data_IF_224313502687
#
_entry.id   IF_224313502687
#
_cell.length_a   1.000
_cell.length_b   1.000
_cell.length_c   1.000
_cell.angle_alpha   90.00
_cell.angle_beta   90.00
_cell.angle_gamma   90.00
#
_symmetry.space_group_name_H-M   'P 1'
#
loop_
_entity.id
_entity.type
_entity.pdbx_description
1 polymer ?
#
# COMPACT_ATOMS: atom_id res chain seq x y z
N UNK A 1 -9.69 6.96 -104.37
CA UNK A 1 -8.57 7.22 -103.22
C UNK A 1 -8.48 8.97 -103.06
N UNK A 2 -8.71 8.88 -101.61
CA UNK A 2 -7.81 8.49 -100.17
C UNK A 2 -8.62 8.66 -99.20
N UNK A 3 -8.12 8.50 -97.88
CA UNK A 3 -7.48 8.17 -96.93
C UNK A 3 -7.73 6.73 -95.95
N UNK A 4 -7.33 6.18 -95.38
CA UNK A 4 -7.51 5.16 -94.44
C UNK A 4 -7.74 5.91 -92.74
N UNK A 5 -9.07 5.13 -92.08
CA UNK A 5 -9.04 5.52 -90.76
C UNK A 5 -8.21 5.17 -89.77
N UNK A 6 -7.54 6.39 -88.81
CA UNK A 6 -6.32 5.66 -87.76
C UNK A 6 -7.36 5.14 -86.94
N UNK A 7 -6.88 3.89 -86.48
CA UNK A 7 -7.59 3.37 -85.06
C UNK A 7 -7.25 4.16 -83.75
N UNK A 8 -8.29 4.69 -83.15
CA UNK A 8 -7.68 4.96 -81.71
C UNK A 8 -7.51 4.01 -81.28
N UNK A 9 -6.40 4.21 -79.74
CA UNK A 9 -5.91 3.77 -79.55
C UNK A 9 -6.73 3.37 -77.72
N UNK A 10 -6.99 2.50 -77.17
CA UNK A 10 -7.68 1.83 -75.51
C UNK A 10 -7.14 3.15 -75.07
N UNK A 11 -7.88 3.68 -73.91
CA UNK A 11 -7.57 4.94 -72.96
C UNK A 11 -7.00 3.79 -71.67
N UNK A 12 -6.33 3.99 -71.14
CA UNK A 12 -5.38 3.36 -70.28
C UNK A 12 -6.65 3.88 -68.92
N UNK A 13 -6.54 2.69 -68.43
CA UNK A 13 -7.56 2.60 -66.72
C UNK A 13 -7.21 3.69 -65.36
N UNK A 14 -7.23 4.83 -65.07
CA UNK A 14 -7.21 5.87 -64.53
C UNK A 14 -6.67 4.84 -63.02
N UNK A 15 -5.50 4.92 -62.50
CA UNK A 15 -5.27 4.51 -61.45
C UNK A 15 -5.79 5.31 -60.15
N UNK A 16 -7.03 5.49 -59.48
CA UNK A 16 -7.13 6.02 -58.95
C UNK A 16 -6.15 6.10 -57.44
N UNK A 17 -5.12 6.80 -57.15
CA UNK A 17 -4.33 7.19 -55.91
C UNK A 17 -5.26 6.48 -54.83
N UNK A 18 -4.65 5.94 -53.72
CA UNK A 18 -5.10 5.45 -52.62
C UNK A 18 -6.10 7.01 -51.77
N UNK A 19 -7.44 7.46 -52.29
CA UNK A 19 -8.07 8.59 -52.21
C UNK A 19 -7.77 9.07 -50.65
N UNK A 20 -7.63 10.62 -50.44
CA UNK A 20 -7.10 10.96 -49.66
C UNK A 20 -8.26 10.94 -48.70
N UNK A 21 -9.60 10.90 -48.43
CA UNK A 21 -10.44 10.07 -47.49
C UNK A 21 -9.96 8.55 -46.66
N UNK A 22 -9.12 8.09 -47.56
CA UNK A 22 -8.83 6.71 -46.74
C UNK A 22 -7.68 6.83 -45.75
N UNK A 23 -6.65 8.10 -46.03
CA UNK A 23 -5.84 8.37 -45.03
C UNK A 23 -6.57 9.33 -44.39
N UNK A 24 -7.47 10.17 -44.50
CA UNK A 24 -8.21 11.06 -43.72
C UNK A 24 -8.65 10.44 -42.44
N UNK A 25 -9.75 9.50 -42.77
CA UNK A 25 -10.28 7.94 -42.44
C UNK A 25 -9.45 7.60 -41.43
N UNK A 26 -8.59 7.00 -41.52
CA UNK A 26 -7.63 6.38 -40.64
C UNK A 26 -6.83 7.60 -39.76
N UNK A 27 -6.56 8.48 -40.05
CA UNK A 27 -6.32 9.46 -39.40
C UNK A 27 -6.94 10.22 -38.26
N UNK A 28 -8.46 10.00 -38.65
CA UNK A 28 -9.28 10.56 -37.60
C UNK A 28 -9.48 9.10 -36.61
N UNK A 29 -9.72 8.07 -37.12
CA UNK A 29 -9.57 6.65 -36.08
C UNK A 29 -8.23 6.52 -35.41
N UNK A 30 -7.18 6.98 -35.78
CA UNK A 30 -6.20 7.25 -34.56
C UNK A 30 -6.28 8.04 -33.80
N UNK A 31 -6.75 9.64 -34.16
CA UNK A 31 -6.81 10.34 -32.82
C UNK A 31 -7.80 10.13 -32.40
N UNK A 32 -9.35 9.78 -32.74
CA UNK A 32 -10.06 8.68 -31.61
C UNK A 32 -9.67 8.21 -31.14
N UNK A 33 -9.04 6.79 -31.47
CA UNK A 33 -8.46 5.82 -30.51
C UNK A 33 -7.57 6.81 -29.57
N UNK A 34 -6.33 7.41 -29.81
CA UNK A 34 -5.48 8.36 -29.37
C UNK A 34 -5.94 9.28 -28.10
N UNK A 35 -7.17 9.96 -28.50
CA UNK A 35 -8.13 10.59 -27.32
C UNK A 35 -8.87 9.29 -26.51
N UNK A 36 -9.43 8.59 -26.98
CA UNK A 36 -9.84 7.60 -26.20
C UNK A 36 -8.86 6.88 -24.96
N UNK A 37 -7.89 6.64 -25.58
CA UNK A 37 -6.81 5.93 -24.38
C UNK A 37 -6.32 7.19 -23.73
N UNK A 38 -6.27 8.36 -24.15
CA UNK A 38 -5.73 9.33 -23.40
C UNK A 38 -6.93 9.70 -22.24
N UNK A 39 -8.26 9.36 -22.55
CA UNK A 39 -9.05 10.16 -21.35
C UNK A 39 -9.58 8.95 -20.88
N UNK A 40 -9.47 7.63 -21.02
CA UNK A 40 -9.59 6.40 -19.92
C UNK A 40 -8.66 5.78 -19.58
N UNK A 41 -7.20 6.00 -19.85
CA UNK A 41 -6.34 5.18 -19.30
C UNK A 41 -5.23 6.07 -18.97
N UNK A 42 -4.80 7.30 -19.93
CA UNK A 42 -2.95 7.73 -19.82
C UNK A 42 -3.65 8.66 -18.31
N UNK A 43 -5.08 9.96 -18.61
CA UNK A 43 -4.72 11.05 -17.72
C UNK A 43 -5.08 10.09 -16.54
N UNK A 44 -6.26 9.58 -16.45
CA UNK A 44 -6.66 9.05 -14.88
C UNK A 44 -5.07 8.56 -14.01
N UNK A 45 -4.27 7.45 -14.86
CA UNK A 45 -2.79 7.27 -14.79
C UNK A 45 -2.33 8.08 -14.01
N UNK A 46 -1.80 9.56 -14.83
CA UNK A 46 -0.66 10.50 -14.34
C UNK A 46 -1.18 11.58 -13.23
N UNK A 47 -2.90 11.36 -13.38
CA UNK A 47 -3.36 12.31 -12.01
C UNK A 47 -3.34 11.07 -10.79
N UNK A 48 -3.43 10.17 -10.81
CA UNK A 48 -3.08 9.25 -9.31
C UNK A 48 -1.67 9.06 -9.04
N UNK A 49 -0.70 9.24 -10.43
CA UNK A 49 0.80 9.47 -9.83
C UNK A 49 1.29 10.03 -9.20
N UNK A 50 0.24 11.67 -9.88
CA UNK A 50 0.47 13.31 -9.27
C UNK A 50 1.63 14.08 -10.17
N UNK A 51 1.36 13.42 -11.37
CA UNK A 51 2.07 13.85 -12.69
C UNK A 51 1.05 14.70 -13.37
N UNK A 52 0.40 15.70 -12.35
CA UNK A 52 -0.47 16.75 -12.56
C UNK A 52 0.07 18.01 -11.92
N UNK A 53 0.08 19.06 -12.62
CA UNK A 53 0.51 20.15 -11.57
C UNK A 53 -0.54 21.05 -10.49
N UNK A 54 -2.19 20.44 -10.30
CA UNK A 54 -2.96 20.58 -9.04
C UNK A 54 -2.81 19.83 -8.33
N UNK A 55 -1.66 19.24 -8.11
CA UNK A 55 -1.89 18.25 -6.77
C UNK A 55 -0.87 18.82 -5.83
N UNK A 56 -0.51 20.06 -5.48
CA UNK A 56 0.21 20.92 -4.78
C UNK A 56 -1.02 21.52 -4.07
N UNK A 57 -1.55 20.71 -3.03
CA UNK A 57 -1.95 21.24 -1.91
C UNK A 57 -1.05 22.22 -0.94
N UNK A 58 -1.29 23.39 -0.94
CA UNK A 58 -0.81 23.97 0.00
C UNK A 58 -0.71 23.57 1.28
N UNK A 59 0.47 23.37 2.03
CA UNK A 59 0.83 22.61 3.55
C UNK A 59 -0.32 23.62 4.30
N UNK A 60 -1.08 22.20 5.46
CA UNK A 60 -2.30 22.62 6.74
C UNK A 60 -1.80 21.59 7.52
N UNK A 61 -2.66 21.93 8.53
CA UNK A 61 -2.38 20.77 9.50
C UNK A 61 -0.94 20.36 10.40
N UNK A 62 0.40 21.54 9.65
CA UNK A 62 1.74 20.57 9.38
C UNK A 62 2.66 22.09 10.69
N UNK A 63 1.64 23.03 11.45
CA UNK A 63 2.68 24.08 11.82
C UNK A 63 3.05 23.84 13.04
N UNK A 64 2.96 22.39 13.75
CA UNK A 64 3.37 22.34 15.05
C UNK A 64 3.67 20.99 14.53
N UNK A 65 4.59 20.36 14.54
CA UNK A 65 5.68 19.23 14.30
C UNK A 65 6.82 19.17 15.23
N UNK A 66 7.38 17.93 15.66
CA UNK A 66 8.33 17.40 16.03
C UNK A 66 8.55 16.23 15.49
N UNK A 67 10.10 16.44 15.28
CA UNK A 67 10.87 15.05 14.96
C UNK A 67 11.21 14.06 15.94
N UNK A 68 11.11 12.44 16.02
CA UNK A 68 11.23 12.11 16.95
C UNK A 68 12.54 10.90 16.29
N UNK A 69 13.61 11.51 16.64
CA UNK A 69 14.66 10.65 16.01
C UNK A 69 14.81 9.32 16.94
N UNK A 70 16.08 8.77 16.29
CA UNK A 70 16.16 6.65 16.75
C UNK A 70 15.04 5.91 16.24
N UNK A 71 14.32 6.35 15.14
CA UNK A 71 13.41 5.51 14.19
C UNK A 71 13.55 5.55 13.56
N UNK A 72 14.19 4.75 12.63
CA UNK A 72 14.31 4.82 11.07
C UNK A 72 13.43 3.85 10.70
N UNK A 73 12.99 4.07 9.26
CA UNK A 73 12.29 3.28 8.18
C UNK A 73 11.48 2.61 9.09
N UNK A 74 10.48 3.22 9.96
CA UNK A 74 9.02 2.11 10.27
C UNK A 74 7.99 2.59 9.38
N UNK A 75 7.96 1.48 8.11
CA UNK A 75 6.94 1.38 7.59
C UNK A 75 5.34 1.28 7.78
N UNK A 76 5.20 0.80 9.15
CA UNK A 76 3.80 0.76 10.11
C UNK A 76 4.01 1.50 11.19
N UNK A 77 3.18 2.04 12.01
CA UNK A 77 3.03 2.71 13.08
C UNK A 77 1.44 2.28 13.63
N UNK A 78 1.51 1.42 14.75
CA UNK A 78 0.18 1.50 15.49
C UNK A 78 -0.21 2.36 16.54
N UNK A 79 -1.27 2.81 16.82
CA UNK A 79 -1.84 3.24 18.41
C UNK A 79 -2.45 2.43 19.00
N UNK A 80 -1.64 2.12 20.03
CA UNK A 80 -2.36 1.19 21.29
C UNK A 80 -3.28 2.42 22.60
N UNK A 81 -4.74 2.82 22.03
CA UNK A 81 -5.30 3.69 23.28
C UNK A 81 -5.37 2.91 24.45
N UNK A 82 -5.50 1.70 24.84
CA UNK A 82 -5.45 1.20 26.13
C UNK A 82 -4.51 1.55 27.22
N UNK A 83 -3.12 1.88 26.49
CA UNK A 83 -1.88 2.11 27.21
C UNK A 83 -1.48 3.36 26.70
N UNK A 84 -2.35 3.77 25.73
CA UNK A 84 -1.44 5.46 25.33
C UNK A 84 -0.19 5.77 24.64
N UNK A 85 0.68 4.36 23.68
CA UNK A 85 1.62 3.79 23.44
C UNK A 85 1.25 3.78 22.05
N UNK A 86 2.56 4.32 21.12
CA UNK A 86 2.84 3.96 19.56
C UNK A 86 3.35 2.88 19.78
N UNK A 87 2.70 1.72 18.85
CA UNK A 87 3.73 0.84 18.41
C UNK A 87 4.71 1.07 17.03
N UNK A 88 6.15 0.25 16.64
CA UNK A 88 6.38 0.84 15.28
C UNK A 88 7.23 -0.65 14.99
N UNK A 89 7.15 -1.23 13.76
CA UNK A 89 8.18 -1.85 13.34
C UNK A 89 9.24 -1.47 12.30
N UNK A 90 10.31 -1.09 12.64
CA UNK A 90 11.50 -0.27 12.37
C UNK A 90 12.74 -1.05 11.64
N UNK A 91 13.07 -0.50 10.58
CA UNK A 91 14.60 -1.33 9.63
C UNK A 91 15.62 -0.88 9.57
N UNK A 92 16.32 -0.27 8.85
CA UNK A 92 17.50 -0.16 8.43
C UNK A 92 16.99 0.87 7.00
N UNK A 93 17.33 1.75 7.10
CA UNK A 93 17.54 2.45 5.49
C UNK A 93 18.28 2.08 4.26
N UNK A 94 19.29 1.25 5.03
CA UNK A 94 20.02 0.36 3.90
C UNK A 94 19.51 -0.60 3.66
N UNK A 95 18.86 -1.48 5.02
CA UNK A 95 18.04 -3.05 4.71
C UNK A 95 16.61 -2.23 3.44
N UNK A 96 16.10 -1.67 4.14
CA UNK A 96 15.03 -0.96 3.14
C UNK A 96 15.09 -0.21 1.21
N UNK A 97 16.44 -0.13 0.78
CA UNK A 97 16.58 0.30 -0.17
C UNK A 97 17.15 -0.96 -1.06
N UNK A 98 17.73 -1.48 -0.44
CA UNK A 98 18.26 -2.96 -1.16
C UNK A 98 17.56 -3.80 -1.15
N UNK A 99 16.62 -4.27 0.18
CA UNK A 99 15.68 -5.29 0.39
C UNK A 99 14.22 -4.81 0.20
N UNK A 100 13.33 -4.17 -0.64
CA UNK A 100 12.17 -4.60 -0.51
C UNK A 100 11.31 -5.24 -2.04
N UNK A 101 10.76 -6.38 -1.47
CA UNK A 101 10.62 -7.61 -2.48
C UNK A 101 9.53 -6.70 -3.29
N UNK A 102 8.66 -6.05 -2.73
CA UNK A 102 7.32 -5.73 -3.47
C UNK A 102 7.73 -4.55 -4.99
N UNK A 103 8.76 -3.77 -4.74
CA UNK A 103 9.84 -2.97 -5.54
C UNK A 103 10.43 -3.34 -6.39
N UNK A 104 10.88 -4.97 -6.54
CA UNK A 104 11.72 -5.61 -6.83
C UNK A 104 13.11 -5.60 -6.57
N UNK A 105 13.43 -4.82 -4.84
CA UNK A 105 14.76 -4.61 -4.85
C UNK A 105 14.66 -6.10 -3.97
N UNK A 106 15.89 -6.72 -4.31
CA UNK A 106 15.92 -7.99 -4.06
C UNK A 106 17.78 -8.72 -3.75
N UNK A 107 17.97 -7.16 -3.46
CA UNK A 107 19.91 -7.63 -2.63
C UNK A 107 19.90 -8.21 -1.46
N UNK A 108 19.58 -9.61 -1.65
CA UNK A 108 19.66 -10.70 -0.44
C UNK A 108 21.20 -10.23 0.37
N UNK A 109 22.17 -9.43 0.37
CA UNK A 109 23.38 -8.49 1.37
C UNK A 109 22.68 -7.74 2.10
N UNK A 110 21.74 -7.03 1.52
CA UNK A 110 21.21 -5.83 2.21
C UNK A 110 19.97 -5.87 2.79
N UNK A 111 19.44 -7.42 3.03
CA UNK A 111 18.17 -7.59 4.01
C UNK A 111 18.39 -7.37 5.36
N UNK A 112 17.94 -6.90 6.38
CA UNK A 112 18.31 -6.81 7.06
C UNK A 112 17.65 -7.82 8.26
N UNK A 113 19.07 -8.56 9.21
CA UNK A 113 18.52 -9.15 10.16
C UNK A 113 17.83 -9.28 11.44
N UNK A 114 17.83 -7.76 11.89
CA UNK A 114 17.52 -7.55 13.18
C UNK A 114 16.33 -6.52 13.08
N UNK A 115 15.75 -6.58 12.32
CA UNK A 115 14.54 -5.33 12.47
C UNK A 115 13.96 -5.88 13.98
N UNK A 116 13.21 -4.52 14.24
CA UNK A 116 12.70 -4.45 16.08
C UNK A 116 11.65 -3.56 16.21
N UNK A 117 10.81 -4.21 16.83
CA UNK A 117 10.05 -3.05 17.26
C UNK A 117 10.35 -2.40 18.22
N UNK A 118 9.54 -1.09 18.46
CA UNK A 118 9.64 -0.11 19.12
C UNK A 118 7.80 0.54 20.22
N UNK A 119 8.10 1.34 20.52
CA UNK A 119 7.74 1.78 21.58
C UNK A 119 7.78 3.61 21.91
N UNK A 120 6.54 3.93 21.89
CA UNK A 120 6.57 5.71 21.98
C UNK A 120 5.75 6.34 22.70
N UNK A 121 5.93 6.41 23.67
CA UNK A 121 5.19 7.23 24.90
C UNK A 121 5.06 9.15 24.76
N UNK A 122 4.12 9.13 24.04
CA UNK A 122 3.80 10.86 23.80
C UNK A 122 3.93 11.87 25.10
N UNK A 123 3.29 11.07 26.43
CA UNK A 123 3.39 12.11 27.71
C UNK A 123 4.97 12.31 28.04
N UNK A 124 6.24 10.90 27.91
CA UNK A 124 7.50 11.14 28.49
C UNK A 124 8.43 11.80 27.32
N UNK A 125 7.69 11.27 26.17
CA UNK A 125 9.09 11.12 24.71
C UNK A 125 9.92 9.86 24.81
N UNK A 126 9.46 9.22 25.69
CA UNK A 126 10.06 8.01 26.02
C UNK A 126 10.37 6.97 24.34
N UNK A 127 11.25 6.64 23.91
CA UNK A 127 11.63 5.80 22.56
C UNK A 127 12.24 4.64 23.61
N UNK A 128 11.39 3.29 23.56
CA UNK A 128 11.59 1.76 23.94
C UNK A 128 11.89 0.37 22.74
N UNK A 129 12.86 0.17 22.80
CA UNK A 129 13.41 -0.96 21.53
C UNK A 129 13.21 -2.12 22.53
N UNK A 130 11.94 -3.12 21.31
CA UNK A 130 11.62 -4.16 22.02
C UNK A 130 12.38 -5.11 21.59
N UNK A 131 12.58 -6.25 22.42
CA UNK A 131 13.71 -7.67 22.08
C UNK A 131 12.11 -8.44 21.50
N UNK A 132 13.14 -9.60 20.56
CA UNK A 132 11.92 -10.60 20.30
C UNK A 132 12.84 -11.70 20.70
N UNK A 133 12.36 -12.66 21.80
CA UNK A 133 12.56 -14.12 22.02
C UNK A 133 12.13 -15.22 21.94
N UNK A 134 12.97 -16.03 21.86
CA UNK A 134 12.49 -17.43 21.23
C UNK A 134 12.37 -17.80 19.94
N UNK A 135 12.85 -16.61 19.10
CA UNK A 135 12.85 -16.85 17.61
C UNK A 135 13.89 -18.13 16.68
N UNK A 136 13.72 -18.98 16.23
CA UNK A 136 14.16 -20.13 15.93
C UNK A 136 15.20 -19.95 14.71
N UNK A 137 15.08 -19.27 13.79
CA UNK A 137 15.65 -18.97 12.45
C UNK A 137 16.61 -17.70 12.44
N UNK A 138 17.51 -17.46 13.06
CA UNK A 138 18.76 -16.62 13.51
C UNK A 138 19.16 -16.23 12.20
N UNK A 139 19.80 -16.99 10.92
CA UNK A 139 20.03 -16.88 9.98
C UNK A 139 19.05 -16.45 8.87
N UNK A 140 17.56 -16.26 8.77
CA UNK A 140 17.06 -16.11 7.70
C UNK A 140 16.20 -14.86 8.31
N UNK A 141 16.68 -14.27 9.73
CA UNK A 141 16.64 -12.92 10.08
C UNK A 141 14.67 -12.61 10.22
N UNK A 142 14.77 -10.76 11.00
CA UNK A 142 14.07 -10.57 10.71
C UNK A 142 13.72 -9.50 10.07
N UNK A 143 12.96 -8.98 8.60
CA UNK A 143 13.12 -7.96 8.17
C UNK A 143 11.36 -7.60 7.85
N UNK A 144 11.46 -6.37 8.53
CA UNK A 144 9.83 -6.26 9.27
C UNK A 144 8.86 -5.30 8.03
N UNK A 145 7.60 -5.50 7.33
CA UNK A 145 7.35 -4.83 6.47
C UNK A 145 6.10 -4.45 7.79
N UNK A 146 4.47 -4.43 7.47
CA UNK A 146 3.52 -4.49 8.00
C UNK A 146 3.39 -5.17 9.03
N UNK A 147 2.45 -4.76 10.19
CA UNK A 147 1.96 -5.37 11.15
C UNK A 147 0.54 -4.86 12.06
N UNK A 148 0.36 -6.03 12.70
CA UNK A 148 -0.84 -5.78 13.42
C UNK A 148 -0.73 -5.95 15.00
N UNK A 149 -1.46 -5.49 15.95
CA UNK A 149 -1.69 -5.49 17.37
C UNK A 149 -3.22 -5.47 17.75
N UNK A 150 -3.31 -7.07 18.25
CA UNK A 150 -5.17 -7.47 18.59
C UNK A 150 -4.58 -8.10 20.07
N UNK A 151 -5.59 -7.51 20.91
CA UNK A 151 -6.07 -8.48 22.01
C UNK A 151 -6.00 -9.59 22.20
N UNK A 152 -5.07 -10.27 22.81
CA UNK A 152 -5.62 -11.75 23.02
C UNK A 152 -6.66 -12.07 24.05
N UNK A 153 -7.70 -13.06 22.98
CA UNK A 153 -8.73 -13.50 23.73
C UNK A 153 -8.40 -14.16 25.19
N UNK A 154 -9.32 -13.87 26.08
CA UNK A 154 -8.82 -14.00 27.20
C UNK A 154 -7.67 -13.85 28.47
N UNK A 155 -7.43 -13.07 27.87
CA UNK A 155 -5.85 -12.75 28.16
C UNK A 155 -5.39 -11.53 28.11
N UNK A 156 -6.01 -10.67 29.84
CA UNK A 156 -5.96 -9.15 29.70
C UNK A 156 -4.38 -8.91 29.98
N UNK A 157 -4.42 -7.77 29.01
CA UNK A 157 -3.32 -6.52 28.71
C UNK A 157 -2.06 -8.03 27.97
N UNK A 158 -2.69 -8.89 27.44
CA UNK A 158 -1.83 -9.28 26.43
C UNK A 158 -1.92 -9.15 25.00
N UNK A 159 -1.47 -9.03 24.03
CA UNK A 159 -1.44 -8.61 22.69
C UNK A 159 -0.59 -9.82 21.72
N UNK A 160 -1.21 -10.01 20.73
CA UNK A 160 -0.52 -10.75 19.70
C UNK A 160 -0.21 -10.00 18.74
N UNK A 161 0.95 -9.76 18.40
CA UNK A 161 1.60 -9.43 17.47
C UNK A 161 1.93 -10.09 15.84
N UNK A 162 1.45 -9.65 14.96
CA UNK A 162 1.27 -10.16 13.50
C UNK A 162 2.14 -9.22 12.56
N UNK A 163 3.58 -9.55 12.23
CA UNK A 163 4.70 -9.11 11.44
C UNK A 163 4.88 -9.81 9.81
N UNK A 164 4.64 -9.11 9.27
CA UNK A 164 5.37 -9.48 7.86
C UNK A 164 6.87 -9.60 7.78
N UNK A 165 7.44 -10.49 7.64
CA UNK A 165 8.49 -10.70 8.20
C UNK A 165 9.26 -11.32 6.59
N UNK A 166 10.55 -10.98 5.32
CA UNK A 166 10.24 -10.65 4.08
C UNK A 166 11.80 -11.43 4.13
N UNK A 167 11.92 -12.64 4.50
CA UNK A 167 13.01 -13.75 4.46
C UNK A 167 13.45 -14.14 3.27
N UNK A 168 14.73 -14.36 3.04
CA UNK A 168 15.72 -14.64 1.94
C UNK A 168 15.14 -15.82 1.35
N UNK A 169 15.23 -16.19 -0.15
CA UNK A 169 14.62 -17.76 -0.05
C UNK A 169 15.73 -18.75 0.80
N UNK A 170 14.96 -19.72 0.80
CA UNK A 170 15.76 -21.37 1.68
C UNK A 170 16.79 -21.58 1.02
N UNK A 171 15.98 -21.45 -0.39
CA UNK A 171 17.11 -22.27 -1.47
C UNK A 171 17.01 -21.77 -3.15
N UNK A 172 18.24 -21.05 -3.66
CA UNK A 172 18.61 -20.53 -4.97
C UNK A 172 18.63 -18.61 -4.68
N UNK A 173 18.75 -18.03 -5.84
CA UNK A 173 18.68 -16.90 -5.86
C UNK A 173 17.27 -15.72 -5.55
N UNK A 174 17.01 -14.98 -5.14
CA UNK A 174 16.45 -14.13 -4.50
C UNK A 174 15.19 -13.52 -6.04
N UNK A 175 16.82 -12.88 -7.06
CA UNK A 175 16.35 -12.48 -8.66
C UNK A 175 15.09 -13.84 -9.15
N UNK A 176 15.54 -15.22 -8.65
CA UNK A 176 14.76 -16.12 -9.75
C UNK A 176 13.74 -16.45 -8.98
N UNK A 177 13.61 -16.94 -7.40
CA UNK A 177 12.32 -17.41 -6.64
C UNK A 177 11.53 -16.19 -6.19
N UNK A 178 11.82 -14.61 -6.12
CA UNK A 178 11.19 -13.64 -5.00
C UNK A 178 11.77 -14.29 -3.31
N UNK A 179 11.29 -13.29 -2.55
CA UNK A 179 11.21 -13.48 -1.49
C UNK A 179 10.32 -14.46 -1.07
N UNK A 180 11.10 -15.20 0.21
CA UNK A 180 10.72 -16.11 1.55
C UNK A 180 9.57 -15.26 2.43
N UNK A 181 9.00 -14.69 1.66
CA UNK A 181 8.26 -13.61 2.48
C UNK A 181 6.80 -14.26 3.35
N UNK A 182 6.51 -14.64 4.73
CA UNK A 182 6.18 -15.01 5.64
C UNK A 182 5.13 -14.15 6.65
N UNK A 183 4.37 -14.69 7.67
CA UNK A 183 3.93 -14.22 8.93
C UNK A 183 4.39 -14.26 9.91
N UNK A 184 5.10 -13.98 10.96
CA UNK A 184 5.77 -14.09 12.44
C UNK A 184 4.55 -13.83 13.16
N UNK A 185 4.10 -14.27 14.26
CA UNK A 185 3.05 -14.79 14.85
C UNK A 185 3.70 -14.53 16.48
N UNK A 186 3.86 -13.16 17.19
CA UNK A 186 4.72 -13.19 18.42
C UNK A 186 3.63 -12.67 19.71
N UNK A 187 3.99 -12.82 20.93
CA UNK A 187 2.95 -12.44 21.99
C UNK A 187 4.06 -11.16 22.78
N UNK A 188 3.26 -10.39 23.26
CA UNK A 188 3.65 -9.15 23.87
C UNK A 188 2.18 -8.95 24.52
N UNK A 189 3.09 -8.51 25.95
CA UNK A 189 2.46 -8.52 27.44
C UNK A 189 2.32 -6.79 27.61
N UNK A 190 1.25 -6.16 27.34
CA UNK A 190 1.39 -4.21 27.51
C UNK A 190 2.48 -3.79 28.78
N UNK A 191 3.38 -3.18 28.58
CA UNK A 191 4.44 -2.31 29.18
C UNK A 191 5.56 -3.11 29.57
N UNK A 192 6.16 -4.58 28.92
CA UNK A 192 7.47 -5.43 29.00
C UNK A 192 7.66 -4.63 27.53
N UNK A 193 9.73 -4.84 27.81
CA UNK A 193 10.09 -4.35 26.36
C UNK A 193 10.46 -5.48 25.56
N UNK A 194 10.11 -7.52 25.55
CA UNK A 194 9.89 -8.58 25.22
C UNK A 194 8.98 -9.04 24.49
N UNK A 195 9.34 -9.43 22.93
CA UNK A 195 7.51 -10.44 22.69
C UNK A 195 8.20 -11.73 22.38
N UNK A 196 7.86 -12.35 22.75
CA UNK A 196 7.33 -13.84 22.91
C UNK A 196 7.53 -14.55 21.35
N UNK A 197 8.24 -15.14 20.36
CA UNK A 197 8.07 -15.77 19.33
C UNK A 197 7.15 -16.99 19.68
N UNK A 198 5.95 -16.69 18.71
CA UNK A 198 5.15 -18.16 19.04
C UNK A 198 5.48 -19.24 17.98
N UNK A 199 4.89 -18.09 16.63
CA UNK A 199 5.33 -19.56 15.34
C UNK A 199 5.16 -18.55 13.67
N UNK A 200 5.48 -19.00 12.39
CA UNK A 200 5.84 -18.77 11.22
C UNK A 200 4.42 -19.21 11.15
N UNK A 201 3.39 -18.55 10.37
CA UNK A 201 2.70 -18.86 8.94
C UNK A 201 2.98 -18.70 7.90
N UNK A 202 3.40 -19.69 6.87
CA UNK A 202 4.10 -19.70 5.89
C UNK A 202 3.22 -20.88 4.88
N UNK A 203 3.00 -20.81 3.82
CA UNK A 203 2.45 -21.40 2.77
C UNK A 203 3.32 -22.25 1.40
N UNK A 204 4.77 -21.83 1.38
CA UNK A 204 5.98 -21.42 0.53
C UNK A 204 5.51 -20.96 -0.50
N UNK A 205 4.43 -20.06 -0.53
CA UNK A 205 4.37 -19.41 -1.77
C UNK A 205 3.26 -19.15 -2.99
N UNK A 206 2.71 -19.72 -2.17
CA UNK A 206 1.36 -20.38 -3.01
C UNK A 206 0.33 -19.68 -2.86
N UNK A 207 -0.29 -19.02 -1.69
CA UNK A 207 -0.69 -17.88 -1.26
C UNK A 207 -0.42 -16.50 -0.66
N UNK A 208 1.10 -16.62 0.32
CA UNK A 208 1.72 -15.74 0.57
C UNK A 208 2.74 -15.37 -0.67
N UNK A 209 2.42 -14.20 -1.05
CA UNK A 209 2.93 -14.05 -2.32
C UNK A 209 3.92 -12.59 -2.04
N UNK A 210 3.28 -11.39 -2.38
CA UNK A 210 4.14 -10.41 -1.73
C UNK A 210 3.53 -9.71 -0.85
N UNK A 211 2.85 -10.27 0.45
CA UNK A 211 2.42 -9.51 1.11
C UNK A 211 3.09 -8.17 1.85
N UNK A 212 2.06 -7.14 1.99
CA UNK A 212 2.55 -5.75 2.35
C UNK A 212 1.95 -5.55 4.29
N UNK A 213 0.84 -5.73 4.37
CA UNK A 213 -0.03 -5.46 5.46
C UNK A 213 -0.75 -6.54 6.36
N UNK A 214 -0.96 -6.96 7.80
CA UNK A 214 -2.06 -8.21 7.92
C UNK A 214 -2.69 -7.42 8.76
N UNK A 215 -3.78 -8.28 9.29
CA UNK A 215 -4.89 -8.19 10.18
C UNK A 215 -5.19 -9.32 10.85
N UNK A 216 -4.33 -9.70 12.22
CA UNK A 216 -4.37 -10.84 13.01
C UNK A 216 -6.10 -10.94 13.24
N UNK A 217 -6.16 -12.13 14.31
CA UNK A 217 -6.91 -12.59 14.61
C UNK A 217 -6.70 -12.31 16.57
N UNK A 218 -7.58 -12.41 17.53
CA UNK A 218 -7.59 -12.40 18.69
C UNK A 218 -7.18 -13.67 19.51
N UNK A 219 -7.08 -15.32 18.80
CA UNK A 219 -6.79 -15.93 19.24
C UNK A 219 -5.37 -16.40 18.80
N UNK A 220 -4.64 -15.71 18.21
CA UNK A 220 -3.24 -16.13 17.76
C UNK A 220 -3.28 -17.29 16.16
N UNK A 221 -4.70 -17.63 15.82
CA UNK A 221 -4.11 -18.75 14.74
C UNK A 221 -4.70 -18.54 13.46
N UNK A 222 -5.22 -17.51 13.35
CA UNK A 222 -5.59 -16.87 11.89
C UNK A 222 -5.44 -15.34 11.56
N UNK A 223 -4.82 -14.71 10.40
CA UNK A 223 -4.34 -13.75 9.78
C UNK A 223 -5.30 -13.44 9.03
N UNK A 224 -5.88 -12.35 8.21
CA UNK A 224 -5.46 -11.50 6.71
C UNK A 224 -4.29 -11.12 6.25
N UNK A 225 -3.90 -10.91 5.20
CA UNK A 225 -3.21 -10.11 4.67
C UNK A 225 -2.55 -9.51 3.16
N UNK A 226 -2.63 -8.65 3.36
CA UNK A 226 -2.84 -7.99 1.68
C UNK A 226 -1.23 -8.48 0.27
N UNK A 227 -1.59 -9.03 -0.30
CA UNK A 227 -0.47 -8.90 -1.60
C UNK A 227 -0.54 -7.74 -2.20
N UNK A 228 0.65 -6.73 -2.63
CA UNK A 228 0.19 -6.08 -3.36
C UNK A 228 0.59 -6.72 -4.98
N UNK A 229 0.76 -7.76 -5.34
CA UNK A 229 1.13 -8.64 -6.77
C UNK A 229 0.32 -10.43 -6.52
N UNK A 230 -0.03 -10.63 -7.29
CA UNK A 230 -0.61 -12.04 -7.21
C UNK A 230 0.84 -13.02 -8.28
N UNK A 231 1.53 -12.62 -8.10
CA UNK A 231 2.86 -13.65 -8.47
C UNK A 231 4.18 -12.34 -7.58
N UNK A 232 5.27 -13.35 -7.16
CA UNK A 232 6.35 -12.96 -6.35
C UNK A 232 7.66 -12.14 -7.31
N UNK A 233 7.35 -12.36 -8.57
CA UNK A 233 8.64 -12.16 -9.98
C UNK A 233 7.40 -11.61 -11.30
N UNK A 234 8.37 -10.72 -11.77
CA UNK A 234 7.78 -10.89 -13.33
C UNK A 234 7.07 -9.69 -13.91
N UNK A 235 6.61 -9.90 -15.18
CA UNK A 235 6.07 -8.64 -16.33
C UNK A 235 4.97 -8.62 -15.87
N UNK A 236 4.03 -9.53 -14.91
CA UNK A 236 3.20 -8.59 -14.24
C UNK A 236 2.87 -8.20 -13.90
N UNK A 237 3.84 -7.98 -12.72
CA UNK A 237 4.17 -6.88 -11.67
C UNK A 237 4.36 -5.77 -12.54
N UNK A 238 5.51 -6.37 -13.57
CA UNK A 238 5.09 -4.52 -14.31
C UNK A 238 4.18 -3.59 -15.02
N UNK A 239 3.60 -4.39 -15.88
CA UNK A 239 2.19 -4.35 -16.04
C UNK A 239 1.06 -3.39 -15.03
N UNK A 240 1.25 -4.65 -14.21
CA UNK A 240 0.08 -3.76 -13.12
C UNK A 240 0.85 -2.22 -12.68
N UNK A 241 1.86 -2.03 -12.70
CA UNK A 241 2.44 -0.80 -12.34
C UNK A 241 2.20 0.37 -13.33
N UNK A 242 1.96 -0.53 -14.62
CA UNK A 242 1.43 0.58 -15.68
C UNK A 242 0.11 0.92 -16.36
N UNK A 243 -0.43 0.15 -15.07
CA UNK A 243 -2.16 0.33 -15.07
C UNK A 243 -3.03 -0.28 -16.25
N UNK A 244 -2.30 -1.66 -16.24
CA UNK A 244 -2.74 -2.73 -17.39
C UNK A 244 -2.87 -3.69 -16.46
N UNK A 245 -4.23 -3.98 -16.71
CA UNK A 245 -5.27 -5.59 -15.95
C UNK A 245 -4.82 -6.93 -15.96
N UNK A 246 -3.58 -6.84 -15.11
CA UNK A 246 -2.94 -8.17 -15.29
C UNK A 246 -1.71 -8.18 -13.91
N UNK A 247 -1.74 -8.96 -13.41
CA UNK A 247 -0.56 -9.15 -11.90
C UNK A 247 -1.26 -8.24 -10.92
N UNK A 248 -3.03 -8.18 -10.64
CA UNK A 248 -3.61 -7.84 -9.71
C UNK A 248 -3.11 -8.51 -8.20
N UNK A 249 -3.13 -8.20 -7.18
CA UNK A 249 -3.20 -8.13 -5.79
C UNK A 249 -4.35 -8.75 -5.35
N UNK A 250 -4.49 -9.17 -4.16
CA UNK A 250 -5.67 -9.88 -3.39
C UNK A 250 -5.43 -9.56 -1.86
N UNK A 251 -6.56 -9.71 -1.12
CA UNK A 251 -6.64 -9.95 0.22
C UNK A 251 -6.65 -11.58 0.14
N UNK A 252 -5.22 -12.23 1.77
CA UNK A 252 -5.44 -13.77 1.68
C UNK A 252 -5.75 -13.87 2.84
N UNK A 253 -6.23 -15.27 3.55
CA UNK A 253 -6.40 -15.17 4.72
C UNK A 253 -5.46 -16.73 4.84
N UNK A 254 -4.93 -16.99 5.89
CA UNK A 254 -4.83 -18.17 6.51
C UNK A 254 -5.16 -18.18 8.17
N UNK A 255 -5.34 -19.81 8.26
CA UNK A 255 -5.28 -20.14 9.38
C UNK A 255 -4.34 -21.26 9.71
N UNK A 256 -3.59 -21.16 10.72
CA UNK A 256 -2.91 -22.05 11.40
C UNK A 256 -2.64 -24.16 10.67
N UNK A 257 -4.03 -24.19 11.10
CA UNK A 257 -4.32 -25.46 10.91
C UNK A 257 -5.56 -26.22 9.30
N UNK A 258 -6.00 -25.10 8.63
CA UNK A 258 -6.47 -25.24 7.62
C UNK A 258 -5.76 -24.60 6.61
N UNK A 259 -4.50 -23.96 6.55
CA UNK A 259 -3.92 -23.35 5.54
C UNK A 259 -4.47 -22.03 5.20
N UNK A 260 -3.64 -21.71 3.85
CA UNK A 260 -4.07 -20.13 3.17
C UNK A 260 -4.88 -20.52 1.70
N UNK A 261 -5.94 -18.87 1.64
CA UNK A 261 -6.77 -19.07 0.35
C UNK A 261 -6.58 -17.54 0.65
N UNK A 262 -7.35 -17.30 -1.08
CA UNK A 262 -7.56 -16.43 -1.17
C UNK A 262 -9.00 -15.80 -0.51
N UNK A 263 -8.79 -14.53 0.28
CA UNK A 263 -10.31 -14.16 0.93
C UNK A 263 -10.86 -12.82 -0.26
N UNK A 264 -10.53 -11.74 -0.80
CA UNK A 264 -11.02 -11.22 -1.81
C UNK A 264 -11.30 -11.20 -2.91
N UNK A 265 -12.32 -10.47 -3.95
CA UNK A 265 -11.71 -10.41 -5.17
C UNK A 265 -10.31 -9.84 -5.51
N UNK A 266 -9.98 -9.93 -6.99
CA UNK A 266 -8.85 -9.51 -7.33
C UNK A 266 -8.49 -7.76 -6.97
N UNK A 267 -7.71 -7.01 -6.73
CA UNK A 267 -7.42 -5.53 -6.69
C UNK A 267 -6.20 -4.94 -6.86
N UNK A 268 -5.90 -3.65 -6.91
CA UNK A 268 -4.97 -3.15 -7.91
C UNK A 268 -3.64 -3.02 -7.12
N UNK A 269 -2.85 -3.26 -6.51
CA UNK A 269 -2.01 -3.17 -5.44
C UNK A 269 -2.48 -2.90 -3.84
N UNK A 270 -3.36 -4.07 -2.69
CA UNK A 270 -3.83 -3.68 -2.23
C UNK A 270 -2.62 -3.61 -1.03
N UNK A 271 -2.40 -2.53 -0.22
CA UNK A 271 -1.60 -2.44 0.68
C UNK A 271 -2.12 -2.55 2.11
N UNK A 272 -2.15 -1.60 3.12
CA UNK A 272 -2.87 -1.03 4.41
C UNK A 272 -4.12 -1.94 4.42
N UNK A 273 -3.62 -2.26 5.84
CA UNK A 273 -4.86 -3.25 6.23
C UNK A 273 -5.58 -2.63 7.31
N UNK A 274 -6.50 -2.31 8.04
CA UNK A 274 -7.37 -2.27 9.29
C UNK A 274 -8.47 -2.91 9.33
N UNK A 275 -8.86 -2.97 10.65
CA UNK A 275 -10.86 -3.61 10.76
C UNK A 275 -11.02 -2.42 11.36
N UNK A 276 -12.28 -1.56 10.95
CA UNK A 276 -12.99 -0.29 11.02
C UNK A 276 -13.80 -0.92 12.68
N UNK A 277 -14.02 -0.12 13.01
CA UNK A 277 -15.04 -0.26 14.50
C UNK A 277 -16.75 -0.42 14.15
N UNK A 278 -16.99 -0.69 13.15
CA UNK A 278 -17.99 -1.20 12.05
C UNK A 278 -18.03 -2.75 12.03
N UNK A 279 -16.75 -2.88 12.09
CA UNK A 279 -16.26 -4.55 11.69
C UNK A 279 -15.48 -4.96 10.31
N UNK A 280 -15.85 -4.06 9.47
CA UNK A 280 -15.28 -4.03 8.18
C UNK A 280 -13.55 -4.09 8.13
N UNK A 281 -13.56 -4.74 7.02
CA UNK A 281 -11.98 -4.99 6.88
C UNK A 281 -11.93 -3.89 6.09
N UNK A 282 -10.85 -2.90 5.90
CA UNK A 282 -10.42 -1.77 4.68
C UNK A 282 -9.52 -2.04 4.58
N UNK A 283 -9.41 -1.67 3.36
CA UNK A 283 -8.19 -2.01 2.24
C UNK A 283 -7.89 -0.84 1.43
N UNK A 284 -6.71 -0.13 1.73
CA UNK A 284 -6.26 0.36 0.72
C UNK A 284 -5.76 0.05 -0.25
N UNK A 285 -5.65 0.65 -1.52
CA UNK A 285 -5.83 0.01 -3.19
C UNK A 285 -4.72 1.02 -4.19
N UNK A 286 -3.21 0.91 -3.91
CA UNK A 286 -2.81 1.82 -4.07
C UNK A 286 -2.46 2.33 -5.60
N UNK A 287 -2.91 1.79 -6.47
CA UNK A 287 -2.83 1.41 -7.91
C UNK A 287 -4.10 2.06 -8.69
N UNK A 288 -5.10 1.65 -7.85
CA UNK A 288 -6.66 2.37 -8.09
C UNK A 288 -6.76 3.74 -7.34
N UNK A 289 -6.00 4.06 -6.58
CA UNK A 289 -6.25 5.15 -6.00
C UNK A 289 -7.76 5.27 -5.54
N UNK A 290 -7.94 4.22 -4.53
CA UNK A 290 -9.09 3.76 -3.46
C UNK A 290 -8.85 3.60 -2.42
N UNK A 291 -10.03 3.30 -1.20
CA UNK A 291 -10.14 2.76 -0.30
C UNK A 291 -10.92 1.66 -0.27
N UNK A 292 -11.06 0.26 -0.18
CA UNK A 292 -11.78 -0.48 0.00
C UNK A 292 -12.26 -1.24 1.45
N UNK A 293 -13.98 -1.03 1.19
CA UNK A 293 -14.22 -1.81 2.57
C UNK A 293 -14.82 -2.95 2.37
N UNK A 294 -14.43 -4.04 2.96
CA UNK A 294 -15.20 -5.24 2.72
C UNK A 294 -16.40 -5.85 4.23
N UNK A 295 -17.35 -6.67 3.92
CA UNK A 295 -17.97 -7.24 4.68
C UNK A 295 -17.25 -8.76 4.97
N UNK A 296 -16.91 -9.33 6.08
CA UNK A 296 -16.64 -10.40 6.56
C UNK A 296 -18.21 -11.43 6.71
N UNK A 297 -18.46 -12.01 5.41
CA UNK A 297 -19.14 -13.01 5.00
C UNK A 297 -19.08 -13.96 5.84
N UNK A 298 -18.06 -14.62 5.99
CA UNK A 298 -17.58 -15.51 7.51
C UNK A 298 -16.13 -15.26 7.46
N UNK A 299 -15.38 -15.72 8.66
CA UNK A 299 -14.00 -15.91 8.31
C UNK A 299 -13.24 -16.51 7.57
N UNK A 300 -12.15 -15.60 6.86
CA UNK A 300 -11.38 -15.87 5.73
C UNK A 300 -12.15 -15.91 4.46
N UNK A 301 -13.83 -14.97 4.30
CA UNK A 301 -14.42 -14.50 3.11
C UNK A 301 -14.75 -13.27 2.89
N UNK A 302 -14.07 -12.43 2.18
CA UNK A 302 -14.13 -11.02 2.39
C UNK A 302 -15.08 -10.49 1.00
N UNK A 303 -16.53 -9.78 1.10
CA UNK A 303 -17.23 -9.19 0.16
C UNK A 303 -16.74 -7.75 0.11
N UNK A 304 -16.78 -7.05 -1.14
CA UNK A 304 -17.22 -5.81 -1.31
C UNK A 304 -18.00 -5.15 -1.08
N UNK A 305 -18.28 -4.34 -0.58
CA UNK A 305 -19.42 -3.46 0.40
C UNK A 305 -19.49 -1.95 -0.02
N UNK A 306 -18.31 -1.43 -0.16
CA UNK A 306 -18.08 -0.04 -0.37
C UNK A 306 -16.80 0.30 -1.05
N UNK A 307 -16.18 1.33 -2.04
CA UNK A 307 -15.41 1.44 -2.75
C UNK A 307 -15.28 3.11 -2.78
N UNK A 308 -14.07 4.02 -2.03
CA UNK A 308 -13.96 5.66 -1.80
C UNK A 308 -12.69 5.93 -2.78
N UNK A 309 -13.32 6.55 -3.50
CA UNK A 309 -12.05 7.06 -4.62
C UNK A 309 -11.27 8.12 -3.43
N UNK A 310 -10.04 8.07 -3.39
CA UNK A 310 -8.93 9.16 -2.89
C UNK A 310 -8.28 9.62 -4.58
N UNK A 311 -8.36 9.41 -4.95
CA UNK A 311 -7.37 9.56 -6.53
C UNK A 311 -5.70 9.83 -6.14
N UNK A 312 -5.37 8.79 -5.13
CA UNK A 312 -4.36 9.32 -5.09
C UNK A 312 -3.16 7.97 -5.01
N UNK A 313 -2.10 8.04 -4.34
CA UNK A 313 -1.54 6.35 -4.23
C UNK A 313 -1.92 6.37 -2.48
N UNK A 314 -2.33 5.60 -2.18
CA UNK A 314 -2.76 5.41 -1.00
C UNK A 314 -1.45 4.39 -0.37
N UNK A 315 -1.18 4.36 0.78
CA UNK A 315 -0.64 3.44 1.32
C UNK A 315 -0.90 2.88 2.77
N UNK A 316 -0.57 2.65 3.77
CA UNK A 316 -1.10 2.07 5.31
C UNK A 316 -2.62 3.36 5.74
N UNK A 317 -3.23 2.22 6.27
CA UNK A 317 -4.25 3.13 6.89
C UNK A 317 -4.72 2.55 8.24
N UNK A 318 -5.27 3.37 9.29
CA UNK A 318 -5.78 3.29 10.70
C UNK A 318 -6.87 3.33 10.98
N UNK A 319 -7.10 3.39 12.57
CA UNK A 319 -8.65 3.86 12.45
C UNK A 319 -8.99 4.21 13.67
N UNK A 320 -9.49 5.58 13.90
CA UNK A 320 -8.94 6.59 15.42
C UNK A 320 -10.56 5.77 16.18
N UNK A 321 -10.48 6.59 17.88
CA UNK A 321 -11.05 6.36 18.98
C UNK A 321 -12.65 6.82 18.08
N UNK A 322 -13.34 7.27 17.24
CA UNK A 322 -14.50 7.63 16.41
C UNK A 322 -14.79 6.35 15.48
N UNK A 323 -13.83 5.77 14.86
CA UNK A 323 -14.03 4.86 14.00
C UNK A 323 -14.27 5.07 12.56
N UNK A 324 -13.07 6.87 12.19
CA UNK A 324 -12.79 7.05 11.21
C UNK A 324 -12.02 6.76 10.47
N UNK A 325 -11.43 6.74 9.33
CA UNK A 325 -10.13 5.86 9.05
C UNK A 325 -9.45 6.67 8.45
N UNK A 326 -8.04 7.02 8.78
CA UNK A 326 -7.32 7.74 7.83
C UNK A 326 -6.25 7.25 7.44
N UNK A 327 -5.69 7.57 6.19
CA UNK A 327 -5.17 6.84 5.03
C UNK A 327 -3.95 7.62 4.89
N UNK A 328 -2.47 7.24 4.82
CA UNK A 328 -1.61 8.04 4.41
C UNK A 328 -1.30 7.80 2.68
N UNK A 329 -1.09 9.22 2.34
CA UNK A 329 -1.16 8.85 0.69
C UNK A 329 0.23 10.01 0.34
N UNK A 330 0.84 9.48 -0.87
CA UNK A 330 1.58 9.97 -1.73
C UNK A 330 1.00 10.64 -2.53
N UNK A 331 1.00 12.19 -2.38
CA UNK A 331 0.82 13.17 -3.56
C UNK A 331 1.22 12.95 -4.66
N UNK A 332 2.65 13.10 -4.81
CA UNK A 332 3.33 12.56 -6.35
C UNK A 332 4.61 11.74 -6.02
N UNK A 333 3.94 10.06 -6.72
CA UNK A 333 4.83 9.16 -6.49
C UNK A 333 6.26 9.27 -7.20
N UNK A 334 6.22 10.01 -8.21
CA UNK A 334 7.64 10.62 -8.78
C UNK A 334 8.78 11.01 -8.09
N UNK A 335 8.17 12.18 -6.95
CA UNK A 335 8.97 12.63 -5.67
C UNK A 335 9.18 11.60 -5.22
N UNK A 336 8.33 10.92 -4.22
CA UNK A 336 8.73 9.17 -3.63
C UNK A 336 9.70 8.70 -4.58
N UNK A 337 9.50 8.29 -5.90
CA UNK A 337 10.55 7.37 -6.11
C UNK A 337 11.60 8.26 -6.39
N UNK A 338 12.11 9.70 -6.24
CA UNK A 338 13.12 10.35 -6.20
C UNK A 338 13.87 10.26 -5.08
N UNK A 339 13.23 10.63 -4.34
CA UNK A 339 13.37 10.24 -2.79
C UNK A 339 13.61 8.80 -2.62
N UNK A 340 13.37 8.10 -2.69
CA UNK A 340 13.88 6.38 -2.58
C UNK A 340 15.07 6.12 -3.21
N UNK A 341 15.07 6.03 -4.40
CA UNK A 341 16.70 6.35 -5.55
C UNK A 341 17.56 7.45 -4.93
N UNK A 342 17.70 8.27 -4.37
CA UNK A 342 18.54 8.82 -3.82
C UNK A 342 18.43 9.00 -2.67
N UNK A 343 18.31 7.64 -1.65
CA UNK A 343 18.73 7.25 0.06
C UNK A 343 18.11 7.85 0.64
N UNK A 344 16.69 7.94 0.55
CA UNK A 344 16.13 9.47 1.41
C UNK A 344 16.58 10.78 1.08
N UNK A 345 17.20 11.06 0.28
CA UNK A 345 17.49 12.57 -0.06
C UNK A 345 16.60 13.34 -1.13
N UNK A 346 16.29 14.70 -0.81
CA UNK A 346 14.99 15.09 -1.22
C UNK A 346 13.81 15.66 -0.40
N UNK A 347 13.22 15.96 -1.37
CA UNK A 347 11.56 16.04 -0.78
C UNK A 347 10.26 14.85 -1.27
N UNK A 348 9.92 14.15 -0.61
CA UNK A 348 8.47 13.63 -1.18
C UNK A 348 7.48 14.41 -0.83
N UNK A 349 6.53 14.97 -0.85
CA UNK A 349 5.18 15.20 -0.21
C UNK A 349 4.41 14.46 0.44
N UNK A 350 3.63 15.06 0.90
CA UNK A 350 3.03 14.01 2.22
C UNK A 350 1.47 14.27 2.35
N UNK A 351 0.39 13.13 2.40
CA UNK A 351 -0.96 13.69 2.71
C UNK A 351 -1.45 12.46 3.37
N UNK A 352 -2.34 12.57 4.24
CA UNK A 352 -2.91 12.24 5.44
C UNK A 352 -4.72 12.56 4.79
N UNK A 353 -5.46 11.64 4.12
CA UNK A 353 -7.04 11.57 4.56
C UNK A 353 -7.89 10.66 5.41
N UNK A 354 -9.03 11.37 5.63
CA UNK A 354 -10.02 10.82 6.99
C UNK A 354 -11.04 10.52 5.87
N UNK A 355 -11.22 9.18 5.98
CA UNK A 355 -12.81 8.74 5.52
C UNK A 355 -13.67 8.59 6.60
N UNK A 356 -15.08 9.03 6.53
CA UNK A 356 -16.01 9.31 7.78
C UNK A 356 -16.99 8.72 7.13
N UNK A 357 -18.26 8.30 8.12
CA UNK A 357 -19.51 8.28 7.42
C UNK A 357 -20.28 9.65 6.97
N UNK A 358 -20.52 9.48 5.77
CA UNK A 358 -21.08 10.30 5.62
C UNK A 358 -23.07 10.37 5.68
N UNK A 359 -23.42 11.01 6.44
CA UNK A 359 -24.46 11.24 6.96
C UNK A 359 -25.91 11.28 5.32
N UNK A 360 -25.67 12.19 4.87
CA UNK A 360 -26.63 12.51 3.80
C UNK A 360 -26.67 11.40 2.75
N UNK A 361 -25.66 10.80 2.50
CA UNK A 361 -25.80 9.85 1.86
C UNK A 361 -26.18 7.92 2.54
N UNK A 362 -26.28 8.50 4.06
CA UNK A 362 -26.98 6.80 4.56
C UNK A 362 -28.39 6.76 4.09
N UNK A 363 -29.22 7.57 3.63
CA UNK A 363 -31.02 7.75 3.53
C UNK A 363 -31.02 7.71 1.55
N UNK A 364 -29.83 7.67 1.01
CA UNK A 364 -30.18 8.32 -0.56
C UNK A 364 -29.85 6.81 -1.09
N UNK A 365 -30.73 6.42 -1.74
CA UNK A 365 -30.45 5.08 -2.61
C UNK A 365 -29.78 5.49 -3.88
N UNK A 366 -29.30 6.51 -3.86
CA UNK A 366 -28.50 6.58 -5.63
C UNK A 366 -26.84 6.99 -5.08
N UNK A 367 -26.70 7.37 -3.58
CA UNK A 367 -25.32 7.15 -3.38
C UNK A 367 -24.14 6.22 -3.86
N UNK A 368 -23.55 6.94 -4.24
CA UNK A 368 -22.13 5.68 -4.65
C UNK A 368 -21.52 5.34 -3.48
N UNK A 369 -21.57 5.63 -2.69
CA UNK A 369 -20.73 5.52 -1.04
C UNK A 369 -21.30 6.23 -0.06
N UNK A 370 -21.50 5.07 1.11
CA UNK A 370 -21.94 5.77 2.14
C UNK A 370 -20.72 6.44 3.49
N UNK A 371 -19.93 6.77 2.58
CA UNK A 371 -18.38 7.42 3.23
C UNK A 371 -18.15 8.68 2.41
N UNK A 372 -17.46 9.40 3.06
CA UNK A 372 -16.90 10.81 2.40
C UNK A 372 -15.33 10.92 3.17
N UNK A 373 -14.55 11.50 2.47
CA UNK A 373 -13.19 11.45 2.17
C UNK A 373 -12.68 12.93 1.90
N UNK A 374 -11.89 13.39 3.24
CA UNK A 374 -11.33 15.07 2.90
C UNK A 374 -10.04 15.06 3.32
N UNK A 375 -9.29 15.59 2.87
CA UNK A 375 -7.95 15.43 2.96
C UNK A 375 -7.40 16.20 4.32
N UNK A 376 -7.29 15.59 4.87
CA UNK A 376 -6.64 15.84 6.63
C UNK A 376 -5.57 16.76 7.14
N UNK A 377 -4.29 16.51 6.49
CA UNK A 377 -3.03 16.62 6.33
C UNK A 377 -2.41 17.01 5.24
N UNK A 378 -1.67 18.20 5.07
CA UNK A 378 -0.60 18.14 3.62
C UNK A 378 0.73 18.63 4.31
N UNK A 379 1.77 17.94 3.43
CA UNK A 379 2.69 18.97 3.60
C UNK A 379 3.70 18.78 2.65
N UNK A 380 4.74 19.50 2.06
CA UNK A 380 5.84 19.25 0.88
C UNK A 380 6.76 18.62 1.47
N UNK A 381 6.99 17.47 2.33
CA UNK A 381 8.08 16.74 2.82
C UNK A 381 8.82 17.52 3.21
N UNK A 382 9.14 18.66 4.13
CA UNK A 382 9.89 19.30 4.78
C UNK A 382 10.05 19.15 6.02
N UNK A 383 8.52 18.78 6.72
CA UNK A 383 8.62 17.93 7.88
C UNK A 383 7.76 16.52 7.91
N UNK A 384 7.05 16.49 7.21
CA UNK A 384 6.71 15.02 6.72
C UNK A 384 7.09 14.24 5.25
N UNK A 385 8.32 14.14 5.26
CA UNK A 385 9.04 13.18 3.93
C UNK A 385 8.48 11.90 3.58
N UNK A 386 7.74 11.53 2.83
CA UNK A 386 7.51 10.13 2.47
C UNK A 386 6.59 9.58 3.29
N UNK A 387 5.99 9.61 3.71
CA UNK A 387 4.90 9.18 4.06
C UNK A 387 4.01 8.15 4.25
N UNK A 388 4.24 7.02 4.95
CA UNK A 388 3.41 5.34 4.48
C UNK A 388 2.97 5.20 5.21
N UNK A 389 2.35 5.66 6.84
CA UNK A 389 1.87 5.14 7.37
C UNK A 389 1.61 6.59 8.34
N UNK A 390 0.15 6.75 9.24
CA UNK A 390 -0.55 7.07 10.11
C UNK A 390 -1.48 6.56 11.38
N UNK A 391 -1.19 7.75 12.30
CA UNK A 391 -1.97 7.55 13.68
C UNK A 391 -2.37 8.83 14.11
N UNK A 392 -3.93 8.63 14.31
CA UNK A 392 -4.41 10.02 14.97
C UNK A 392 -5.05 9.83 16.43
N UNK A 393 -4.01 10.02 17.24
CA UNK A 393 -5.16 10.25 19.00
C UNK A 393 -5.45 11.50 18.75
N UNK A 394 -6.90 11.55 18.39
CA UNK A 394 -8.00 12.06 19.06
C UNK A 394 -7.87 12.69 20.64
N UNK A 395 -7.61 12.11 21.78
CA UNK A 395 -7.60 12.29 22.79
C UNK A 395 -6.44 13.33 23.60
N UNK A 396 -5.29 12.96 22.46
CA UNK A 396 -4.21 13.93 22.45
C UNK A 396 -4.14 15.11 21.74
N UNK A 397 -5.15 14.66 20.52
CA UNK A 397 -4.62 15.91 19.72
C UNK A 397 -3.40 15.95 18.52
N UNK A 398 -2.86 14.51 19.00
CA UNK A 398 -1.71 14.38 17.80
C UNK A 398 -1.68 13.14 16.73
N UNK A 399 -1.11 13.81 15.82
CA UNK A 399 -1.33 12.94 14.51
C UNK A 399 0.43 12.63 14.27
N UNK A 400 0.36 11.17 14.57
CA UNK A 400 1.55 10.25 14.52
C UNK A 400 1.58 9.94 12.92
N UNK A 401 3.15 10.40 12.28
CA UNK A 401 3.43 10.03 10.54
C UNK A 401 4.77 9.89 10.48
N UNK A 402 5.02 8.12 10.21
CA UNK A 402 6.36 8.07 9.82
C UNK A 402 6.11 7.48 8.37
N UNK A 403 7.13 7.04 7.46
CA UNK A 403 7.66 6.68 6.10
C UNK A 403 8.35 5.18 5.78
N UNK A 404 8.63 4.33 5.11
CA UNK A 404 9.47 3.02 4.60
C UNK A 404 10.86 3.46 4.65
N UNK A 405 11.03 4.45 4.34
CA UNK A 405 12.40 5.29 4.32
C UNK A 405 12.74 6.63 4.89
N UNK A 406 11.61 6.87 6.12
CA UNK A 406 11.75 7.77 7.02
C UNK A 406 12.90 7.99 7.95
N UNK A 407 13.30 8.72 8.36
CA UNK A 407 14.37 8.91 9.08
C UNK A 407 14.18 9.21 10.52
N UNK A 408 12.89 9.45 11.00
CA UNK A 408 12.45 9.73 12.20
C UNK A 408 10.57 9.84 12.09
N UNK A 409 10.44 9.19 13.21
CA UNK A 409 8.73 9.58 13.92
C UNK A 409 8.28 11.17 13.35
N UNK A 410 7.28 11.55 12.87
CA UNK A 410 6.93 12.90 12.37
C UNK A 410 5.65 13.19 14.03
N UNK A 411 5.62 14.00 14.84
CA UNK A 411 4.16 14.33 15.69
C UNK A 411 4.06 15.71 15.27
N UNK A 412 3.18 15.50 15.02
CA UNK A 412 1.92 16.84 14.94
C UNK A 412 1.12 17.05 15.81
N UNK A 413 1.49 18.15 16.29
CA UNK A 413 0.18 19.03 17.55
C UNK A 413 -1.49 19.66 16.68
N UNK A 414 -2.81 18.99 16.48
CA UNK A 414 -3.79 19.53 15.94
C UNK A 414 -4.02 20.60 16.17
#
# INVERSE_FOLDING_TARGET
>A
MPPKAKLSTPLQPIQRDPSIAGVATVGVLLFALGGAAWFTWLSPLMSRFGMVPWRYAESFNNGRCEEIEGLDSCEKVIWHSPSNTLYLACSSLESRLGWTPFMDHLDSSKRSATDSFFTYQPSTGTVTKLEIEGYPYPGMGISMHGFSLVPAEGEEGWLWVYAVNHRIPREGGAREKGADSVIEVLKLKVGEERLQWVRTIEDGGRVIKTPNDVLGGPTGEWVYFSNEYGEKLGLSRSAMRLGLPYGFGYVGFCHVTSGCSVASPPLSGPNGLARGRDGKVWVSVSYAGDVVAFEEVRTGELKEVDRIPLNRYEDNLSVDENGDIFVATIPRVTDWKHHFEAGGKGLSPSGVHRIHVNQSALHDPEAKSKYAAELFFADDGRRANGVTTVEYWMKGRKLFLHGHIARYLTVCTL
#
